data_IF_030929290317
#
_entry.id   IF_030929290317
#
_cell.length_a   1.000
_cell.length_b   1.000
_cell.length_c   1.000
_cell.angle_alpha   90.00
_cell.angle_beta   90.00
_cell.angle_gamma   90.00
#
_symmetry.space_group_name_H-M   'P 1'
#
loop_
_entity.id
_entity.type
_entity.pdbx_description
1 polymer ?
#
# COMPACT_ATOMS: atom_id res chain seq x y z
N UNK A 1 15.71 14.50 5.15
CA UNK A 1 14.15 14.70 5.34
C UNK A 1 13.46 13.48 5.80
N UNK A 2 12.99 12.81 6.42
CA UNK A 2 12.37 12.40 6.73
C UNK A 2 10.75 12.18 6.54
N UNK A 3 10.22 11.34 5.98
CA UNK A 3 8.45 11.13 5.86
C UNK A 3 8.32 10.05 6.34
N UNK A 4 7.48 9.91 7.32
CA UNK A 4 6.82 8.62 8.32
C UNK A 4 5.28 8.81 7.54
N UNK A 5 5.27 7.83 6.38
CA UNK A 5 3.91 7.55 5.95
C UNK A 5 2.75 6.89 7.35
N UNK A 6 3.44 6.48 8.08
CA UNK A 6 2.74 5.65 9.21
C UNK A 6 1.94 6.37 10.23
N UNK A 7 2.77 7.32 10.30
CA UNK A 7 2.40 8.55 11.84
C UNK A 7 1.71 10.23 10.73
N UNK A 8 1.32 9.82 9.30
CA UNK A 8 0.84 11.25 8.86
C UNK A 8 -0.76 10.84 8.61
N UNK A 9 -1.03 12.18 9.41
CA UNK A 9 -2.24 12.44 9.22
C UNK A 9 -2.98 12.57 7.77
N UNK A 10 -2.32 13.01 6.61
CA UNK A 10 -2.56 13.41 5.38
C UNK A 10 -3.18 11.62 4.91
N UNK A 11 -2.97 10.11 5.48
CA UNK A 11 -3.03 8.89 4.66
C UNK A 11 -4.17 8.16 4.83
N UNK A 12 -5.61 8.90 5.35
CA UNK A 12 -6.59 8.89 5.51
C UNK A 12 -6.99 9.62 4.54
N UNK A 13 -6.61 10.39 4.01
CA UNK A 13 -7.32 11.39 3.27
C UNK A 13 -6.89 11.33 1.48
N UNK A 14 -8.06 12.20 1.07
CA UNK A 14 -7.77 12.27 -0.60
C UNK A 14 -5.58 12.90 -1.42
N UNK A 15 -5.73 14.23 0.03
CA UNK A 15 -4.61 14.60 -0.23
C UNK A 15 -2.98 13.40 0.18
N UNK A 16 -3.70 12.19 0.67
CA UNK A 16 -2.20 11.42 0.08
C UNK A 16 -2.23 10.35 -1.08
N UNK A 17 -3.42 10.64 -1.69
CA UNK A 17 -2.99 9.99 -3.58
C UNK A 17 -2.47 10.85 -3.92
N UNK A 18 -2.57 12.16 -3.99
CA UNK A 18 -1.80 13.55 -4.45
C UNK A 18 -0.50 14.11 -3.96
N UNK A 19 -0.19 13.02 -3.17
CA UNK A 19 1.17 13.60 -2.35
C UNK A 19 2.56 13.08 -3.07
N UNK A 20 3.41 13.80 -3.34
CA UNK A 20 4.69 13.55 -3.54
C UNK A 20 5.01 12.14 -3.72
N UNK A 21 5.35 11.69 -2.31
CA UNK A 21 5.32 10.31 -2.11
C UNK A 21 5.10 9.15 -3.07
N UNK A 22 3.36 9.39 -3.50
CA UNK A 22 3.07 8.40 -4.41
C UNK A 22 3.87 8.56 -5.74
N UNK A 23 3.47 9.78 -5.87
CA UNK A 23 4.32 10.02 -7.22
C UNK A 23 5.81 9.45 -7.36
N UNK A 24 6.60 9.51 -6.21
CA UNK A 24 7.88 8.57 -6.22
C UNK A 24 8.41 7.06 -6.06
N UNK A 25 7.37 7.09 -5.62
CA UNK A 25 6.84 5.50 -5.64
C UNK A 25 5.67 4.94 -6.16
N UNK A 26 5.54 5.72 -7.25
CA UNK A 26 4.67 5.00 -8.48
C UNK A 26 5.34 4.37 -9.33
N UNK A 27 5.48 2.96 -9.08
CA UNK A 27 6.62 2.28 -10.30
C UNK A 27 5.92 2.82 -11.87
N UNK A 28 6.71 2.77 -12.72
CA UNK A 28 6.26 2.61 -13.86
C UNK A 28 5.77 1.14 -14.64
N UNK A 29 4.59 0.54 -14.41
CA UNK A 29 3.93 -0.27 -15.19
C UNK A 29 3.64 -1.63 -14.88
N UNK A 30 4.10 -1.83 -13.81
CA UNK A 30 3.87 -3.03 -13.10
C UNK A 30 3.16 -2.77 -11.78
N UNK A 31 1.80 -3.29 -12.56
CA UNK A 31 1.01 -4.11 -11.23
C UNK A 31 1.70 -5.44 -11.12
N UNK A 32 2.35 -5.64 -10.13
CA UNK A 32 2.64 -6.89 -9.60
C UNK A 32 1.87 -7.81 -9.55
N UNK A 33 1.50 -8.87 -10.34
CA UNK A 33 0.72 -9.76 -11.01
C UNK A 33 0.67 -10.62 -10.04
N UNK A 34 0.06 -10.76 -8.83
CA UNK A 34 0.19 -11.79 -7.52
C UNK A 34 -0.86 -12.86 -8.13
N UNK A 35 -0.48 -14.00 -8.03
CA UNK A 35 -0.98 -14.69 -7.87
C UNK A 35 -1.97 -15.20 -6.62
N UNK A 36 -2.90 -16.19 -6.75
CA UNK A 36 -3.93 -16.19 -5.68
C UNK A 36 -3.07 -17.12 -4.36
N UNK A 37 -2.02 -17.73 -4.49
CA UNK A 37 -1.23 -17.92 -3.55
C UNK A 37 -0.84 -17.13 -2.99
N UNK A 38 0.48 -16.37 -3.60
CA UNK A 38 0.69 -15.28 -3.12
C UNK A 38 -0.26 -14.19 -2.64
N UNK A 39 -1.42 -13.57 -3.23
CA UNK A 39 -2.62 -12.76 -2.25
C UNK A 39 -3.10 -13.77 -1.17
N UNK A 40 -3.27 -14.90 -1.18
CA UNK A 40 -3.11 -15.29 0.66
C UNK A 40 -2.64 -15.52 1.30
N UNK A 41 -1.28 -15.44 1.17
CA UNK A 41 0.28 -15.04 1.98
C UNK A 41 -0.13 -13.86 2.35
N UNK A 42 -0.48 -12.83 1.66
CA UNK A 42 -0.73 -11.33 1.91
C UNK A 42 -1.35 -11.25 3.08
N UNK A 43 -2.83 -11.85 2.73
CA UNK A 43 -4.05 -11.77 3.66
C UNK A 43 -3.92 -12.55 5.15
N UNK A 44 -3.31 -13.65 5.53
CA UNK A 44 -2.47 -14.15 6.33
C UNK A 44 -1.59 -13.72 6.89
N UNK A 45 -0.30 -12.62 6.36
CA UNK A 45 0.65 -11.52 7.01
C UNK A 45 -0.20 -10.66 7.76
N UNK A 46 -1.22 -10.28 6.97
CA UNK A 46 -2.22 -8.90 7.63
C UNK A 46 -2.55 -9.45 8.50
N UNK A 47 -3.84 -10.31 8.33
CA UNK A 47 -4.54 -11.37 9.73
C UNK A 47 -4.04 -11.29 10.68
N UNK A 48 -2.26 -11.59 10.50
CA UNK A 48 -1.20 -11.65 11.57
C UNK A 48 -0.50 -10.61 12.33
N UNK A 49 -1.09 -9.33 11.44
CA UNK A 49 -0.98 -7.86 12.06
C UNK A 49 0.69 -8.07 11.56
N UNK A 50 1.55 -8.85 10.70
CA UNK A 50 2.86 -8.68 10.64
C UNK A 50 3.21 -7.85 9.28
N UNK A 51 1.89 -7.59 8.36
CA UNK A 51 2.08 -6.03 7.66
C UNK A 51 0.93 -5.40 7.47
N UNK A 52 0.70 -3.76 6.53
CA UNK A 52 -0.26 -3.82 6.43
C UNK A 52 -0.77 -4.08 4.73
N UNK A 53 -1.90 -4.48 5.03
CA UNK A 53 -2.12 -4.78 3.38
C UNK A 53 -1.77 -3.11 2.39
N UNK A 54 -1.64 -3.30 0.94
CA UNK A 54 -1.41 -2.37 0.41
C UNK A 54 -2.32 -1.75 -0.26
N UNK A 55 -2.89 -0.04 -0.14
CA UNK A 55 -4.36 0.18 -0.58
C UNK A 55 -4.68 -0.26 -1.83
N UNK A 56 -4.39 -0.15 -3.10
CA UNK A 56 -3.93 -0.85 -4.33
C UNK A 56 -4.64 -2.38 -4.09
N UNK A 57 -4.98 -3.34 -3.12
CA UNK A 57 -5.46 -4.20 -3.43
C UNK A 57 -6.95 -4.58 -2.42
N UNK A 58 -7.30 -3.61 -1.77
CA UNK A 58 -8.03 -3.62 -1.23
C UNK A 58 -9.45 -4.31 -2.02
N UNK A 59 -9.91 -5.06 -1.98
CA UNK A 59 -11.07 -5.27 -2.70
C UNK A 59 -12.30 -4.02 -2.71
N UNK A 60 -13.09 -3.63 -3.61
CA UNK A 60 -14.02 -2.99 -3.92
C UNK A 60 -15.31 -3.41 -2.76
#
# INVERSE_FOLDING_TARGET
>A
MLIDCETCEARSSAACEDCVVSFLLAAPHSTADWDDDERRALEVLAAAGLIRMPRRFRAA
#
